data_IF_496175392155
#
_entry.id   IF_496175392155
#
_cell.length_a   1.000
_cell.length_b   1.000
_cell.length_c   1.000
_cell.angle_alpha   90.00
_cell.angle_beta   90.00
_cell.angle_gamma   90.00
#
_symmetry.space_group_name_H-M   'P 1'
#
loop_
_entity.id
_entity.type
_entity.pdbx_description
1 polymer ?
#
# COMPACT_ATOMS: atom_id res chain seq x y z
N UNK A 1 4.24 35.19 11.24
CA UNK A 1 4.85 35.10 12.25
C UNK A 1 4.35 34.91 13.92
N UNK A 2 5.12 33.78 14.25
CA UNK A 2 4.74 33.50 15.54
C UNK A 2 5.46 33.11 16.37
N UNK A 3 6.24 33.22 17.13
CA UNK A 3 7.40 33.07 17.69
C UNK A 3 7.08 31.96 18.91
N UNK A 4 7.72 30.57 19.10
CA UNK A 4 7.78 29.68 20.55
C UNK A 4 8.70 30.43 21.03
N UNK A 5 8.41 30.91 22.33
CA UNK A 5 9.07 30.84 23.40
C UNK A 5 9.44 29.59 24.27
N UNK A 6 10.61 29.21 23.95
CA UNK A 6 11.08 27.78 24.87
C UNK A 6 11.36 28.58 26.23
N UNK A 7 10.88 27.87 27.21
CA UNK A 7 10.69 28.33 28.74
C UNK A 7 11.95 27.41 29.22
N UNK A 8 13.38 28.50 29.04
CA UNK A 8 14.80 27.65 30.34
C UNK A 8 14.17 27.50 31.81
N UNK A 9 14.49 25.51 31.96
CA UNK A 9 14.60 25.44 33.33
C UNK A 9 15.81 25.45 34.19
N UNK A 10 15.27 26.42 34.92
CA UNK A 10 16.57 26.73 35.86
C UNK A 10 17.07 25.27 36.42
N UNK A 11 18.55 25.23 36.72
CA UNK A 11 18.87 24.29 37.26
C UNK A 11 18.25 23.80 39.10
N UNK A 12 17.51 23.30 39.62
CA UNK A 12 17.60 22.93 41.29
C UNK A 12 18.76 22.42 41.90
N UNK A 13 18.63 23.47 42.81
CA UNK A 13 19.98 23.30 43.91
C UNK A 13 19.99 22.04 44.40
N UNK A 14 21.74 21.19 44.35
CA UNK A 14 22.46 20.16 44.97
C UNK A 14 21.98 20.80 46.14
N UNK A 15 21.69 20.13 47.33
CA UNK A 15 21.77 19.94 48.46
C UNK A 15 22.12 18.27 48.93
N UNK A 16 23.39 17.82 49.18
CA UNK A 16 23.47 16.59 49.41
C UNK A 16 23.06 16.15 50.87
N UNK A 17 22.59 14.97 51.15
CA UNK A 17 23.15 14.31 52.12
C UNK A 17 24.01 13.17 52.56
N UNK A 18 24.68 12.97 53.45
CA UNK A 18 25.86 12.50 53.80
C UNK A 18 25.21 11.03 52.83
N UNK A 19 26.28 9.90 52.95
CA UNK A 19 26.68 8.55 52.35
C UNK A 19 27.01 8.16 53.90
N UNK A 20 25.59 7.67 54.61
CA UNK A 20 26.18 6.47 55.57
C UNK A 20 25.74 5.29 55.15
N UNK A 21 26.79 4.45 55.48
CA UNK A 21 26.76 2.98 55.24
C UNK A 21 25.51 2.22 55.46
N UNK A 22 24.94 1.82 54.69
CA UNK A 22 24.08 0.61 54.81
C UNK A 22 23.69 -0.56 53.82
N UNK A 23 24.50 -1.54 54.34
CA UNK A 23 24.93 -3.05 53.56
C UNK A 23 23.83 -3.14 51.92
N UNK A 24 24.16 -3.93 51.37
CA UNK A 24 23.99 -4.65 50.28
C UNK A 24 23.14 -5.84 50.49
N UNK A 25 21.79 -5.64 51.44
CA UNK A 25 20.98 -7.34 51.17
C UNK A 25 20.07 -6.41 50.42
N UNK A 26 20.30 -7.29 48.95
CA UNK A 26 19.41 -6.74 48.01
C UNK A 26 18.15 -8.35 48.25
N UNK A 27 17.01 -8.13 49.56
CA UNK A 27 16.23 -8.93 49.47
C UNK A 27 15.67 -9.51 48.09
N UNK A 28 15.98 -10.30 47.67
CA UNK A 28 14.91 -11.27 46.49
C UNK A 28 13.73 -11.81 46.81
N UNK A 29 12.92 -10.61 46.95
CA UNK A 29 11.48 -10.52 46.69
C UNK A 29 10.97 -11.84 45.68
N UNK A 30 10.73 -13.28 45.99
CA UNK A 30 10.66 -14.27 45.23
C UNK A 30 8.68 -14.05 45.13
N UNK A 31 8.90 -13.47 44.09
CA UNK A 31 7.02 -13.23 43.26
C UNK A 31 6.79 -14.46 43.63
N UNK A 32 5.33 -14.92 44.04
CA UNK A 32 4.49 -16.01 43.90
C UNK A 32 4.77 -16.52 42.86
N UNK A 33 4.35 -17.97 42.67
CA UNK A 33 4.45 -18.45 40.98
C UNK A 33 2.78 -17.83 40.58
N UNK A 34 1.56 -17.32 41.44
CA UNK A 34 0.45 -17.05 41.13
C UNK A 34 0.83 -15.38 40.69
N UNK A 35 0.95 -14.49 41.07
CA UNK A 35 1.41 -13.06 40.80
C UNK A 35 2.76 -13.03 39.30
N UNK A 36 3.33 -14.09 38.94
CA UNK A 36 4.03 -14.24 37.84
C UNK A 36 3.23 -14.91 36.62
N UNK A 37 1.97 -15.43 36.74
CA UNK A 37 0.84 -16.12 35.66
C UNK A 37 -0.03 -15.10 35.55
N UNK A 38 -0.24 -14.11 36.81
CA UNK A 38 -1.24 -13.02 36.76
C UNK A 38 -0.71 -12.21 35.41
N UNK A 39 0.83 -11.77 35.80
CA UNK A 39 1.61 -10.87 34.63
C UNK A 39 1.56 -10.85 33.40
N UNK A 40 1.80 -12.43 33.00
CA UNK A 40 1.78 -13.20 31.96
C UNK A 40 0.42 -13.33 31.26
N UNK A 41 -0.39 -13.35 31.87
CA UNK A 41 -1.82 -13.21 31.26
C UNK A 41 -2.16 -11.89 31.06
N UNK A 42 -1.89 -10.84 31.85
CA UNK A 42 -2.46 -9.38 31.81
C UNK A 42 -1.17 -9.28 30.37
N UNK A 43 0.22 -9.57 30.23
CA UNK A 43 0.76 -8.90 28.97
C UNK A 43 0.43 -9.51 27.88
N UNK A 44 -0.46 -10.62 28.11
CA UNK A 44 -0.55 -11.47 26.88
C UNK A 44 -2.05 -10.47 26.21
N UNK A 45 -3.41 -10.50 27.34
CA UNK A 45 -4.34 -9.54 26.67
C UNK A 45 -4.29 -8.23 26.10
N UNK A 46 -2.97 -7.83 26.79
CA UNK A 46 -2.47 -5.97 26.04
C UNK A 46 -1.82 -6.62 24.87
N UNK A 47 -1.52 -7.39 24.81
CA UNK A 47 -0.56 -7.98 23.42
C UNK A 47 -1.20 -8.38 22.45
N UNK A 48 -2.93 -9.03 22.29
CA UNK A 48 -3.79 -9.47 21.49
C UNK A 48 -4.81 -8.17 21.23
N UNK A 49 -4.92 -7.20 22.56
CA UNK A 49 -5.59 -5.87 22.45
C UNK A 49 -4.92 -4.38 21.21
N UNK A 50 -4.01 -4.78 21.40
CA UNK A 50 -2.70 -4.18 20.27
C UNK A 50 -3.18 -4.70 19.14
N UNK A 51 -2.79 -6.07 18.97
CA UNK A 51 -2.84 -6.40 17.50
C UNK A 51 -4.25 -6.32 17.21
N UNK A 52 -5.16 -6.58 18.10
CA UNK A 52 -6.42 -6.26 17.44
C UNK A 52 -6.95 -4.56 17.00
N UNK A 53 -6.49 -3.54 17.85
CA UNK A 53 -6.62 -2.13 17.47
C UNK A 53 -6.07 -1.79 16.23
N UNK A 54 -4.39 -2.68 15.68
CA UNK A 54 -3.69 -2.31 14.65
C UNK A 54 -4.41 -2.89 13.63
N UNK A 55 -5.38 -4.09 13.67
CA UNK A 55 -6.18 -4.60 12.41
C UNK A 55 -7.40 -4.03 12.11
N UNK A 56 -7.92 -2.85 13.14
CA UNK A 56 -9.27 -2.37 13.57
C UNK A 56 -8.77 -1.23 11.96
N UNK A 57 -7.10 -0.73 12.59
CA UNK A 57 -6.83 0.20 11.66
C UNK A 57 -6.35 0.46 10.48
N UNK A 58 -5.95 -1.12 10.21
CA UNK A 58 -5.52 -1.39 8.78
C UNK A 58 -6.83 -1.70 8.20
N UNK A 59 -8.25 -1.72 8.42
CA UNK A 59 -9.42 -1.18 7.62
C UNK A 59 -9.21 -0.29 6.87
N UNK A 60 -8.77 0.97 7.27
CA UNK A 60 -8.67 2.34 7.13
C UNK A 60 -10.25 2.90 7.14
N UNK A 61 -11.27 2.29 7.66
CA UNK A 61 -12.27 2.78 8.06
C UNK A 61 -12.62 3.75 9.56
N UNK A 62 -11.36 3.66 10.27
CA UNK A 62 -11.34 3.78 11.51
C UNK A 62 -10.69 5.24 11.29
N UNK A 63 -11.05 6.53 12.33
CA UNK A 63 -9.73 7.58 12.55
C UNK A 63 -9.07 7.32 13.65
N UNK A 64 -9.58 7.16 14.71
CA UNK A 64 -9.21 6.67 16.03
C UNK A 64 -9.74 5.40 16.25
N UNK A 65 -9.13 4.43 16.85
CA UNK A 65 -9.15 3.67 17.68
C UNK A 65 -8.67 3.47 19.38
N UNK A 66 -9.56 3.46 20.18
CA UNK A 66 -8.79 3.78 21.44
C UNK A 66 -8.82 2.18 22.27
N UNK A 67 -8.33 1.85 23.46
CA UNK A 67 -8.36 0.49 23.74
C UNK A 67 -8.23 0.47 25.59
N UNK A 68 -9.63 0.49 25.73
CA UNK A 68 -9.96 0.55 27.15
C UNK A 68 -9.68 -0.73 28.13
N UNK A 69 -8.45 -1.01 28.92
CA UNK A 69 -8.91 -2.49 29.80
C UNK A 69 -9.27 -1.93 31.22
N UNK A 70 -10.15 -2.30 31.75
CA UNK A 70 -10.56 -2.30 32.59
C UNK A 70 -10.91 -3.69 33.53
N UNK A 71 -10.77 -3.87 35.06
CA UNK A 71 -11.20 -4.94 35.77
C UNK A 71 -12.83 -5.39 35.19
N UNK A 72 -13.27 -6.73 35.49
CA UNK A 72 -14.73 -6.52 35.37
C UNK A 72 -14.99 -6.56 36.91
N UNK A 73 -16.40 -5.73 36.48
CA UNK A 73 -17.55 -5.86 37.79
C UNK A 73 -18.79 -5.73 37.49
N UNK A 74 -19.12 -6.56 38.16
CA UNK A 74 -20.83 -6.63 38.16
C UNK A 74 -21.17 -8.11 38.71
N UNK A 75 -22.43 -7.84 38.84
CA UNK A 75 -23.02 -9.33 39.39
C UNK A 75 -22.36 -10.73 38.16
N UNK A 76 -22.27 -10.67 36.92
CA UNK A 76 -21.31 -11.69 36.67
C UNK A 76 -20.44 -11.75 35.93
N UNK A 77 -19.31 -10.96 36.70
CA UNK A 77 -17.66 -10.85 36.82
C UNK A 77 -17.44 -12.11 37.00
N UNK A 78 -16.33 -12.13 36.34
CA UNK A 78 -15.53 -13.44 36.32
C UNK A 78 -14.03 -13.55 37.31
N UNK A 79 -13.99 -13.66 38.14
CA UNK A 79 -12.81 -13.43 39.33
C UNK A 79 -11.88 -12.97 38.06
N UNK A 80 -11.30 -12.14 38.66
CA UNK A 80 -9.91 -11.77 37.69
C UNK A 80 -10.39 -11.69 36.51
N UNK A 81 -11.26 -11.44 35.71
CA UNK A 81 -11.49 -10.91 34.76
C UNK A 81 -11.18 -9.69 33.81
N UNK A 82 -10.86 -9.53 33.01
CA UNK A 82 -10.70 -8.12 32.32
C UNK A 82 -11.38 -7.84 31.01
N UNK A 83 -12.12 -6.56 31.34
CA UNK A 83 -12.75 -6.36 30.20
C UNK A 83 -12.32 -5.14 29.17
N UNK A 84 -12.37 -5.75 27.80
CA UNK A 84 -11.66 -4.93 26.73
C UNK A 84 -12.33 -4.01 26.22
N UNK A 85 -12.75 -2.68 25.74
CA UNK A 85 -13.42 -1.78 25.66
C UNK A 85 -12.94 -1.52 24.18
N UNK A 86 -13.13 -1.29 22.72
CA UNK A 86 -12.27 -0.47 21.97
C UNK A 86 -13.46 0.06 22.10
N UNK A 87 -13.23 2.00 21.68
CA UNK A 87 -13.74 2.85 21.28
C UNK A 87 -13.18 3.42 20.46
N UNK A 88 -14.22 3.16 18.95
CA UNK A 88 -13.77 3.59 17.88
C UNK A 88 -14.55 4.78 17.38
N UNK A 89 -13.73 5.83 16.54
CA UNK A 89 -14.16 6.84 15.88
C UNK A 89 -13.96 6.58 14.59
N UNK A 90 -15.32 6.56 13.57
CA UNK A 90 -15.17 6.04 12.22
C UNK A 90 -14.70 7.48 11.01
N UNK A 91 -14.17 6.99 10.09
CA UNK A 91 -14.24 8.05 8.96
C UNK A 91 -15.39 8.64 8.62
N UNK A 92 -15.16 9.89 7.97
CA UNK A 92 -16.18 10.67 7.51
C UNK A 92 -17.13 9.53 6.22
N UNK A 93 -18.04 9.18 6.16
CA UNK A 93 -19.07 8.72 4.53
C UNK A 93 -17.81 9.30 3.77
N UNK A 94 -18.24 10.44 3.15
CA UNK A 94 -17.66 11.15 2.04
C UNK A 94 -16.39 11.87 2.39
N UNK A 95 -15.68 11.67 1.77
CA UNK A 95 -14.50 12.81 2.19
C UNK A 95 -14.26 13.10 0.26
N UNK A 96 -14.13 14.29 -0.13
CA UNK A 96 -13.45 15.28 -1.14
C UNK A 96 -12.47 15.46 -1.16
N UNK A 97 -11.65 15.65 -2.14
CA UNK A 97 -10.10 15.75 -2.16
C UNK A 97 -9.95 17.02 -3.81
N UNK A 98 -9.35 18.34 -3.82
CA UNK A 98 -9.07 18.98 -4.58
C UNK A 98 -8.05 19.63 -4.74
N UNK A 99 -7.38 19.25 -5.75
CA UNK A 99 -6.23 19.47 -6.24
C UNK A 99 -5.86 20.52 -7.54
N UNK A 100 -5.18 21.83 -7.79
CA UNK A 100 -4.92 22.10 -8.88
C UNK A 100 -3.15 22.30 -8.86
N UNK A 101 -2.72 21.79 -10.03
CA UNK A 101 -1.79 22.30 -10.62
C UNK A 101 -1.38 23.12 -11.63
N UNK A 102 -0.64 24.21 -11.65
CA UNK A 102 -0.34 25.10 -12.63
C UNK A 102 1.33 25.25 -12.75
N UNK A 103 1.50 24.67 -14.27
CA UNK A 103 3.47 24.63 -14.64
C UNK A 103 3.11 24.87 -15.96
N UNK A 104 4.34 25.70 -16.46
CA UNK A 104 4.51 25.58 -18.00
C UNK A 104 3.62 25.44 -19.27
N UNK A 105 2.80 26.24 -19.42
CA UNK A 105 2.11 26.30 -20.41
C UNK A 105 0.74 24.91 -20.03
N UNK A 106 0.30 24.42 -18.75
CA UNK A 106 -0.17 23.46 -18.66
C UNK A 106 -0.93 23.72 -17.09
N UNK A 107 -2.14 23.42 -17.17
CA UNK A 107 -3.12 23.74 -16.04
C UNK A 107 -3.68 21.67 -15.82
N UNK A 108 -3.67 21.57 -14.85
CA UNK A 108 -4.75 20.38 -14.33
C UNK A 108 -5.58 20.59 -13.28
N UNK A 109 -6.53 20.31 -13.09
CA UNK A 109 -7.46 19.98 -12.29
C UNK A 109 -7.61 18.78 -11.96
N UNK A 110 -7.78 18.12 -9.62
CA UNK A 110 -8.32 17.17 -10.26
C UNK A 110 -9.10 16.61 -8.76
N UNK A 111 -9.94 16.49 -9.08
CA UNK A 111 -11.24 16.23 -8.40
C UNK A 111 -10.95 14.69 -7.50
N UNK A 112 -10.98 14.46 -6.32
CA UNK A 112 -10.86 12.77 -5.73
C UNK A 112 -12.11 12.80 -4.83
N UNK A 113 -12.91 11.77 -4.64
CA UNK A 113 -13.73 11.53 -3.66
C UNK A 113 -14.09 9.88 -3.32
N UNK A 114 -13.89 9.92 -2.10
CA UNK A 114 -13.49 8.57 -1.07
C UNK A 114 -14.92 8.38 -0.21
N UNK A 115 -15.38 7.35 -0.61
CA UNK A 115 -16.11 6.89 0.30
C UNK A 115 -16.13 5.59 0.85
N UNK A 116 -15.44 5.48 2.30
CA UNK A 116 -15.12 4.38 2.82
C UNK A 116 -16.63 3.99 3.29
N UNK A 117 -16.76 2.36 3.74
CA UNK A 117 -17.11 1.65 4.06
C UNK A 117 -18.86 2.01 3.67
N UNK A 118 -18.86 1.74 2.15
CA UNK A 118 -19.90 1.92 1.20
C UNK A 118 -20.73 0.43 1.93
N UNK A 119 -21.27 -0.33 2.36
CA UNK A 119 -22.15 -1.40 2.63
C UNK A 119 -22.06 -1.96 3.73
N UNK A 120 -20.95 -1.28 4.63
CA UNK A 120 -20.84 -1.85 5.94
C UNK A 120 -19.69 -3.00 6.03
N UNK A 121 -19.04 -3.34 5.11
CA UNK A 121 -18.13 -4.40 5.38
C UNK A 121 -15.95 -3.65 5.21
N UNK A 122 -15.92 -2.64 5.03
CA UNK A 122 -14.87 -1.76 4.84
C UNK A 122 -14.65 -1.73 3.53
N UNK A 123 -15.43 -1.51 3.07
CA UNK A 123 -15.33 -1.46 1.09
C UNK A 123 -14.91 -0.23 1.06
N UNK A 124 -14.28 0.18 0.09
CA UNK A 124 -13.86 1.82 -0.40
C UNK A 124 -13.96 1.74 -1.84
N UNK A 125 -15.49 2.58 -1.94
CA UNK A 125 -15.71 3.43 -3.09
C UNK A 125 -14.38 4.44 -3.84
N UNK A 126 -13.78 4.79 -4.70
CA UNK A 126 -13.18 6.04 -4.66
C UNK A 126 -12.89 6.49 -6.00
N UNK A 127 -13.49 7.34 -6.33
CA UNK A 127 -14.04 7.85 -7.49
C UNK A 127 -12.47 9.55 -8.06
N UNK A 128 -11.49 9.17 -9.05
CA UNK A 128 -10.88 10.47 -9.24
C UNK A 128 -11.40 10.88 -10.74
N UNK A 129 -11.16 12.04 -10.58
CA UNK A 129 -11.20 13.02 -12.27
C UNK A 129 -10.63 13.96 -12.40
N UNK A 130 -9.52 13.94 -13.25
CA UNK A 130 -8.42 14.82 -13.93
C UNK A 130 -8.92 15.32 -14.84
N UNK A 131 -8.70 16.75 -15.05
CA UNK A 131 -9.06 17.77 -15.92
C UNK A 131 -7.76 18.22 -16.28
N UNK A 132 -7.53 17.92 -17.34
CA UNK A 132 -5.79 19.05 -17.84
C UNK A 132 -6.29 19.29 -19.22
N UNK A 133 -5.41 20.54 -19.52
CA UNK A 133 -5.35 21.56 -21.06
C UNK A 133 -5.33 20.18 -21.99
N UNK A 134 -4.04 19.08 -21.60
CA UNK A 134 -3.53 17.61 -22.56
C UNK A 134 -4.14 16.69 -22.38
N UNK A 135 -4.54 16.49 -21.24
CA UNK A 135 -5.20 15.20 -20.61
C UNK A 135 -6.12 15.45 -19.59
N UNK A 136 -6.86 14.12 -20.59
CA UNK A 136 -8.34 13.95 -18.94
C UNK A 136 -8.51 12.47 -19.01
N UNK A 137 -8.68 12.27 -17.83
CA UNK A 137 -8.17 10.86 -16.88
C UNK A 137 -9.46 10.90 -16.10
N UNK A 138 -9.98 9.79 -15.94
CA UNK A 138 -11.00 9.32 -14.80
C UNK A 138 -10.98 7.77 -14.32
N UNK A 139 -11.08 7.60 -13.04
CA UNK A 139 -10.79 6.45 -12.29
C UNK A 139 -11.90 5.88 -11.43
N UNK A 140 -12.69 4.66 -11.49
CA UNK A 140 -13.45 4.56 -10.31
C UNK A 140 -12.72 3.01 -9.78
N UNK A 141 -12.37 2.95 -8.81
CA UNK A 141 -12.34 2.41 -8.15
C UNK A 141 -12.67 1.60 -7.07
N UNK A 142 -13.04 0.55 -6.81
CA UNK A 142 -13.77 0.10 -5.97
C UNK A 142 -13.09 -1.63 -5.00
N UNK A 143 -12.89 -0.91 -3.74
CA UNK A 143 -11.78 -2.19 -2.99
C UNK A 143 -12.25 -2.72 -1.93
N UNK A 144 -12.19 -4.22 -2.21
CA UNK A 144 -13.24 -5.25 -0.91
C UNK A 144 -12.01 -5.68 -0.31
N UNK A 145 -11.70 -5.26 1.45
CA UNK A 145 -10.55 -6.67 1.68
C UNK A 145 -11.54 -7.02 2.68
N UNK A 146 -10.57 -8.73 2.65
CA UNK A 146 -11.10 -10.03 3.07
C UNK A 146 -11.34 -9.56 4.84
N UNK A 147 -12.40 -9.93 4.98
CA UNK A 147 -12.79 -10.08 6.79
C UNK A 147 -12.03 -10.86 7.21
N UNK A 148 -11.08 -10.83 8.09
CA UNK A 148 -10.10 -12.02 8.72
C UNK A 148 -9.31 -12.20 8.49
N UNK A 149 -9.10 -11.53 6.88
CA UNK A 149 -7.80 -11.94 6.10
C UNK A 149 -7.07 -10.37 5.43
N UNK A 150 -6.03 -9.50 6.15
CA UNK A 150 -6.55 -8.35 6.00
C UNK A 150 -5.15 -8.43 4.89
N UNK A 151 -4.34 -9.29 4.36
CA UNK A 151 -3.39 -9.38 3.59
C UNK A 151 -4.16 -10.09 1.84
N UNK A 152 -5.70 -10.72 1.90
CA UNK A 152 -6.31 -10.91 0.68
C UNK A 152 -7.63 -9.66 0.73
N UNK A 153 -7.69 -9.14 -1.02
CA UNK A 153 -8.28 -8.12 -0.72
C UNK A 153 -9.06 -8.45 -2.65
N UNK A 154 -9.90 -7.53 -2.98
CA UNK A 154 -10.48 -7.72 -4.02
C UNK A 154 -10.70 -6.34 -4.70
N UNK A 155 -10.14 -6.06 -5.75
CA UNK A 155 -10.45 -4.66 -6.31
C UNK A 155 -10.82 -4.61 -7.76
N UNK A 156 -11.93 -3.85 -8.06
CA UNK A 156 -12.15 -3.55 -9.43
C UNK A 156 -12.32 -2.20 -9.90
N UNK A 157 -11.77 -2.06 -10.96
CA UNK A 157 -11.26 -0.95 -11.25
C UNK A 157 -12.02 -0.52 -13.08
N UNK A 158 -12.63 0.93 -12.61
CA UNK A 158 -13.07 1.35 -14.30
C UNK A 158 -11.60 2.57 -14.30
N UNK A 159 -11.52 2.78 -15.35
CA UNK A 159 -10.32 3.63 -15.88
C UNK A 159 -10.50 4.46 -17.14
N UNK A 160 -10.34 5.86 -17.24
CA UNK A 160 -9.46 6.67 -18.60
C UNK A 160 -8.02 7.30 -18.69
N UNK A 161 -7.20 6.63 -19.22
CA UNK A 161 -5.76 7.30 -19.10
C UNK A 161 -6.09 7.88 -20.63
N UNK A 162 -4.76 9.18 -20.48
CA UNK A 162 -4.98 9.35 -21.81
C UNK A 162 -3.42 10.22 -21.83
N UNK A 163 -2.42 9.92 -21.84
CA UNK A 163 -0.95 10.02 -22.34
C UNK A 163 -0.62 10.45 -23.38
N UNK A 164 0.81 11.41 -23.47
CA UNK A 164 1.34 12.24 -24.46
C UNK A 164 2.51 12.14 -24.21
N UNK A 165 3.09 11.34 -25.28
CA UNK A 165 4.70 11.31 -25.31
C UNK A 165 5.62 12.54 -26.37
N UNK A 166 5.69 13.69 -25.75
CA UNK A 166 6.16 14.83 -27.14
C UNK A 166 7.71 14.00 -28.08
N UNK A 167 8.42 13.08 -27.18
CA UNK A 167 9.25 12.93 -27.88
C UNK A 167 9.53 12.03 -28.84
N UNK A 168 8.70 10.80 -29.08
CA UNK A 168 8.18 10.18 -29.86
C UNK A 168 6.35 10.50 -30.52
N UNK A 169 6.23 11.41 -30.11
CA UNK A 169 5.09 12.18 -31.07
C UNK A 169 3.81 10.85 -31.33
N UNK A 170 4.15 10.47 -30.05
CA UNK A 170 2.93 9.53 -29.53
C UNK A 170 1.70 9.76 -28.50
N UNK A 171 0.44 10.05 -28.92
CA UNK A 171 -0.42 9.87 -28.33
C UNK A 171 -1.22 8.54 -28.18
N UNK A 172 -1.45 8.22 -26.79
CA UNK A 172 -2.00 7.36 -26.04
C UNK A 172 -3.13 7.32 -24.93
N UNK A 173 -3.95 6.87 -25.51
CA UNK A 173 -5.71 6.72 -24.47
C UNK A 173 -6.11 5.25 -24.44
N UNK A 174 -6.13 5.27 -22.91
CA UNK A 174 -6.61 3.67 -22.62
C UNK A 174 -7.54 4.01 -21.73
N UNK A 175 -8.90 3.17 -22.35
CA UNK A 175 -9.99 3.06 -21.37
C UNK A 175 -10.02 1.22 -20.92
N UNK A 176 -10.03 1.03 -19.63
CA UNK A 176 -10.29 -0.39 -18.95
C UNK A 176 -10.88 -0.88 -18.01
N UNK A 177 -10.92 -2.09 -17.86
CA UNK A 177 -11.51 -2.51 -16.84
C UNK A 177 -10.70 -3.51 -16.11
N UNK A 178 -10.54 -3.41 -14.73
CA UNK A 178 -9.43 -4.40 -14.72
C UNK A 178 -9.72 -5.09 -13.05
N UNK A 179 -10.00 -6.22 -13.16
CA UNK A 179 -10.40 -7.14 -11.90
C UNK A 179 -9.19 -7.88 -11.17
N UNK A 180 -8.92 -7.25 -9.89
CA UNK A 180 -7.61 -7.68 -8.99
C UNK A 180 -7.64 -8.29 -7.84
N UNK A 181 -6.93 -9.86 -7.76
CA UNK A 181 -7.38 -10.13 -6.48
C UNK A 181 -5.75 -10.67 -5.91
N UNK A 182 -5.50 -9.87 -4.60
CA UNK A 182 -4.31 -10.35 -4.15
C UNK A 182 -4.32 -11.21 -2.51
N UNK A 183 -3.49 -12.20 -2.47
CA UNK A 183 -3.55 -12.83 -1.57
C UNK A 183 -1.94 -13.58 -1.28
N UNK A 184 -1.82 -13.99 0.00
CA UNK A 184 -0.84 -14.14 0.55
C UNK A 184 -0.75 -15.52 0.27
N UNK A 185 0.42 -16.44 0.20
CA UNK A 185 0.82 -18.07 0.57
C UNK A 185 2.25 -17.83 1.18
N UNK A 186 2.27 -18.22 2.11
CA UNK A 186 3.37 -17.95 2.88
C UNK A 186 4.32 -16.72 3.20
N UNK A 187 5.06 -16.70 2.38
CA UNK A 187 5.75 -15.10 2.84
C UNK A 187 5.76 -14.59 1.35
N UNK A 188 5.41 -14.98 0.61
CA UNK A 188 4.68 -14.60 -0.97
C UNK A 188 3.32 -14.05 -1.25
N UNK A 189 3.57 -12.65 -1.67
CA UNK A 189 2.48 -12.01 -2.36
C UNK A 189 2.29 -12.42 -3.36
N UNK A 190 0.81 -13.02 -3.61
CA UNK A 190 0.50 -13.04 -5.01
C UNK A 190 -0.66 -12.13 -5.07
N UNK A 191 -0.50 -11.88 -6.54
CA UNK A 191 -1.43 -10.82 -7.13
C UNK A 191 -2.27 -11.31 -8.55
N UNK A 192 -3.27 -11.60 -8.90
CA UNK A 192 -3.72 -12.03 -10.17
C UNK A 192 -4.33 -10.59 -10.21
N UNK A 193 -4.59 -10.03 -11.63
CA UNK A 193 -5.07 -8.93 -12.67
C UNK A 193 -5.59 -9.33 -13.96
N UNK A 194 -6.89 -9.33 -13.88
CA UNK A 194 -6.88 -9.29 -15.44
C UNK A 194 -7.51 -7.96 -16.21
N UNK A 195 -7.10 -7.72 -16.94
CA UNK A 195 -7.64 -6.21 -17.82
C UNK A 195 -8.23 -6.77 -18.89
N UNK A 196 -8.80 -5.67 -19.07
CA UNK A 196 -9.68 -5.64 -20.94
C UNK A 196 -9.42 -4.05 -20.74
N UNK A 197 -8.21 -3.52 -21.65
CA UNK A 197 -8.00 -2.00 -22.12
C UNK A 197 -8.92 -2.23 -23.51
N UNK A 198 -9.31 -0.85 -23.79
CA UNK A 198 -9.59 -0.30 -25.11
C UNK A 198 -8.44 0.54 -25.05
N UNK A 199 -7.84 0.51 -26.55
CA UNK A 199 -6.63 1.17 -26.36
C UNK A 199 -6.59 2.14 -27.78
N UNK A 200 -6.64 3.38 -27.81
CA UNK A 200 -6.22 4.81 -29.22
C UNK A 200 -5.16 4.86 -29.04
N UNK A 201 -4.15 4.56 -29.82
CA UNK A 201 -3.04 5.36 -30.58
C UNK A 201 -2.87 6.13 -31.52
N UNK A 202 -2.13 7.77 -31.11
CA UNK A 202 -2.34 8.60 -31.88
C UNK A 202 -1.34 9.50 -32.38
N UNK A 203 -1.12 9.63 -33.40
CA UNK A 203 0.18 10.72 -34.11
C UNK A 203 -0.06 12.33 -33.28
N UNK A 204 0.86 12.75 -32.79
CA UNK A 204 0.99 14.19 -32.26
C UNK A 204 1.20 15.08 -32.95
N UNK A 205 1.72 14.50 -34.36
CA UNK A 205 2.37 15.27 -35.01
C UNK A 205 2.52 14.47 -36.32
N UNK A 206 2.47 15.15 -37.75
CA UNK A 206 3.29 14.27 -38.78
C UNK A 206 4.19 13.75 -39.50
N UNK A 207 5.84 14.50 -38.46
CA UNK A 207 6.52 13.66 -38.30
C UNK A 207 6.54 12.72 -37.71
N UNK A 208 5.96 12.06 -37.18
CA UNK A 208 5.96 11.02 -36.11
C UNK A 208 6.56 9.98 -37.06
N UNK A 209 7.23 8.91 -36.52
CA UNK A 209 8.31 7.89 -36.77
C UNK A 209 6.95 7.08 -37.91
N UNK A 210 7.69 6.40 -38.89
CA UNK A 210 6.38 5.10 -40.08
C UNK A 210 5.87 4.31 -38.56
N UNK A 211 7.11 3.36 -37.75
CA UNK A 211 6.41 2.35 -36.87
C UNK A 211 5.19 3.03 -36.12
N UNK A 212 4.86 4.10 -35.56
CA UNK A 212 3.89 4.89 -34.54
C UNK A 212 3.06 5.19 -35.53
N UNK A 213 3.04 5.75 -36.89
CA UNK A 213 2.11 5.95 -37.63
C UNK A 213 1.28 4.39 -38.64
N UNK A 214 2.09 3.45 -38.27
CA UNK A 214 1.42 1.93 -38.43
C UNK A 214 0.91 1.44 -37.76
N UNK A 215 1.17 1.86 -36.54
CA UNK A 215 0.12 1.20 -35.58
C UNK A 215 -0.25 2.19 -34.89
N UNK A 216 -0.81 3.15 -35.65
CA UNK A 216 -2.09 4.40 -34.84
C UNK A 216 -3.57 3.72 -35.36
N UNK A 217 -4.29 3.75 -34.13
CA UNK A 217 -5.42 2.75 -34.51
C UNK A 217 -5.95 3.04 -33.03
N UNK A 218 -7.02 1.72 -33.19
CA UNK A 218 -7.67 1.38 -32.30
C UNK A 218 -7.30 -0.50 -32.11
N UNK A 219 -7.02 -0.60 -30.90
CA UNK A 219 -6.44 -2.17 -30.34
C UNK A 219 -7.73 -2.33 -28.99
N UNK A 220 -7.65 -3.82 -28.83
CA UNK A 220 -8.18 -4.16 -27.82
C UNK A 220 -7.09 -5.06 -27.44
N UNK A 221 -6.76 -4.93 -25.75
CA UNK A 221 -6.35 -5.43 -25.42
C UNK A 221 -6.58 -6.19 -23.77
N UNK A 222 -7.00 -7.71 -24.10
CA UNK A 222 -7.32 -8.36 -23.02
C UNK A 222 -6.24 -9.19 -22.34
N UNK A 223 -5.61 -8.99 -21.09
CA UNK A 223 -4.55 -9.29 -20.66
C UNK A 223 -5.17 -10.32 -19.25
N UNK A 224 -4.34 -11.34 -19.04
CA UNK A 224 -4.01 -12.17 -17.79
C UNK A 224 -2.78 -11.51 -16.88
N UNK A 225 -2.59 -11.40 -16.00
CA UNK A 225 -1.24 -10.99 -14.87
C UNK A 225 -1.27 -11.43 -14.04
N UNK A 226 -0.30 -11.99 -13.62
CA UNK A 226 0.02 -12.68 -12.07
C UNK A 226 1.54 -12.14 -11.57
N UNK A 227 1.94 -11.25 -10.79
CA UNK A 227 2.58 -10.65 -9.54
C UNK A 227 3.14 -11.17 -8.53
N UNK A 228 3.94 -12.10 -7.87
CA UNK A 228 4.58 -12.69 -7.22
C UNK A 228 5.54 -11.95 -6.90
N UNK A 229 5.51 -11.35 -5.05
CA UNK A 229 6.61 -10.71 -4.64
C UNK A 229 6.92 -11.25 -2.95
N UNK A 230 7.98 -11.41 -3.10
CA UNK A 230 8.68 -12.21 -2.16
C UNK A 230 9.77 -10.88 -1.40
N UNK A 231 9.58 -10.27 -0.17
CA UNK A 231 10.13 -8.86 0.46
C UNK A 231 10.46 -9.38 1.76
N UNK A 232 11.79 -10.16 2.11
CA UNK A 232 12.65 -9.65 2.85
C UNK A 232 13.53 -8.71 3.79
N UNK A 233 13.32 -7.33 3.14
CA UNK A 233 13.79 -6.53 3.76
C UNK A 233 13.61 -6.07 5.13
N UNK A 234 14.12 -5.31 5.76
CA UNK A 234 14.53 -5.22 7.22
C UNK A 234 13.78 -3.84 7.09
N UNK A 235 13.42 -3.16 5.98
CA UNK A 235 12.71 -1.86 5.79
C UNK A 235 12.73 -1.61 4.14
N UNK A 236 11.35 -1.04 3.75
CA UNK A 236 11.18 -0.81 2.67
C UNK A 236 11.65 0.62 2.35
N UNK A 237 12.31 1.53 2.47
CA UNK A 237 12.11 2.81 2.37
C UNK A 237 13.89 2.49 2.33
N UNK A 238 14.52 1.99 3.70
CA UNK A 238 16.04 2.29 3.42
C UNK A 238 16.57 1.08 3.97
N UNK A 239 16.34 -0.33 3.02
CA UNK A 239 16.78 -1.47 3.21
C UNK A 239 18.28 -1.72 3.79
N UNK A 240 18.28 -1.93 4.86
CA UNK A 240 20.23 -2.74 5.41
C UNK A 240 20.40 -4.12 5.39
N UNK A 241 19.84 -4.74 5.09
CA UNK A 241 19.71 -6.27 5.15
C UNK A 241 18.47 -6.77 4.54
N UNK A 242 18.29 -7.80 3.53
CA UNK A 242 17.37 -8.57 2.76
C UNK A 242 17.26 -8.49 1.38
N UNK A 243 16.16 -9.53 0.89
CA UNK A 243 16.64 -9.40 -0.64
C UNK A 243 15.16 -9.11 -1.02
N UNK A 244 14.70 -8.48 -2.30
CA UNK A 244 13.52 -8.47 -2.75
C UNK A 244 13.33 -9.36 -3.96
N UNK A 245 12.62 -9.68 -4.49
CA UNK A 245 12.29 -10.23 -5.40
C UNK A 245 10.80 -9.95 -6.08
N UNK A 246 10.49 -9.86 -7.29
CA UNK A 246 9.47 -9.90 -7.97
C UNK A 246 9.54 -10.11 -9.19
N UNK A 247 8.14 -10.99 -9.38
CA UNK A 247 8.22 -11.59 -10.76
C UNK A 247 6.93 -11.35 -11.37
N UNK A 248 6.76 -10.72 -12.57
CA UNK A 248 5.57 -10.16 -12.94
C UNK A 248 5.13 -10.90 -14.47
N UNK A 249 4.22 -12.16 -14.92
CA UNK A 249 3.83 -12.67 -15.99
C UNK A 249 2.80 -12.53 -16.20
N UNK A 250 2.72 -11.64 -17.77
CA UNK A 250 1.06 -11.02 -18.79
C UNK A 250 1.10 -12.37 -20.05
N UNK A 251 -0.14 -12.85 -19.93
CA UNK A 251 -0.17 -13.79 -21.05
C UNK A 251 -1.28 -12.22 -21.58
N UNK A 252 -1.47 -11.69 -22.72
CA UNK A 252 -2.46 -11.37 -23.67
C UNK A 252 -3.18 -12.16 -24.72
N UNK A 253 -4.13 -11.95 -24.78
CA UNK A 253 -4.63 -12.47 -26.31
C UNK A 253 -5.41 -13.71 -25.78
N UNK A 254 -5.30 -14.25 -24.41
CA UNK A 254 -6.24 -15.40 -24.14
C UNK A 254 -7.73 -15.24 -24.25
N UNK A 255 -8.63 -14.05 -24.08
CA UNK A 255 -9.57 -13.86 -23.72
C UNK A 255 -10.36 -13.17 -25.32
N UNK A 256 -9.29 -13.30 -26.07
CA UNK A 256 -9.67 -12.65 -27.19
C UNK A 256 -9.04 -10.89 -27.21
N UNK A 257 -8.77 -10.46 -28.18
CA UNK A 257 -8.61 -9.09 -28.47
C UNK A 257 -7.59 -9.40 -29.79
N UNK A 258 -6.85 -7.69 -30.03
CA UNK A 258 -5.57 -7.64 -31.24
C UNK A 258 -4.24 -7.88 -30.87
N UNK A 259 -4.14 -8.08 -29.70
CA UNK A 259 -2.89 -8.11 -28.87
C UNK A 259 -2.52 -9.39 -28.52
N UNK A 260 -1.42 -10.32 -29.23
CA UNK A 260 -1.17 -11.70 -28.28
C UNK A 260 -0.06 -11.78 -27.95
N UNK A 261 0.69 -12.24 -26.89
CA UNK A 261 1.81 -11.98 -25.98
C UNK A 261 2.43 -12.59 -24.58
N UNK A 262 3.71 -13.07 -24.72
CA UNK A 262 3.67 -13.62 -23.14
C UNK A 262 4.79 -12.80 -22.94
N UNK A 263 4.51 -11.76 -21.81
CA UNK A 263 5.52 -10.92 -20.92
C UNK A 263 5.81 -11.52 -20.00
N UNK A 264 7.55 -11.83 -19.17
CA UNK A 264 7.65 -11.79 -18.31
C UNK A 264 8.96 -11.01 -17.89
N UNK A 265 8.34 -10.15 -16.64
CA UNK A 265 9.47 -9.35 -16.05
C UNK A 265 9.96 -10.07 -14.50
N UNK A 266 11.59 -9.55 -14.22
CA UNK A 266 11.87 -10.10 -13.17
C UNK A 266 12.56 -9.34 -12.39
N UNK A 267 12.54 -8.66 -11.04
CA UNK A 267 13.65 -7.62 -10.58
C UNK A 267 13.83 -8.52 -8.80
N UNK A 268 15.13 -8.51 -8.90
CA UNK A 268 15.80 -8.75 -7.86
C UNK A 268 16.79 -7.83 -7.46
N UNK A 269 16.19 -7.39 -5.73
CA UNK A 269 17.20 -6.70 -5.31
C UNK A 269 17.83 -7.55 -3.81
N UNK A 270 19.40 -7.12 -3.85
CA UNK A 270 20.07 -7.60 -3.08
C UNK A 270 21.05 -6.52 -1.88
N UNK A 271 20.42 -6.61 -0.76
CA UNK A 271 20.86 -5.45 0.76
C UNK A 271 21.70 -6.13 1.31
N UNK A 272 22.73 -5.76 1.80
CA UNK A 272 23.77 -6.20 2.59
C UNK A 272 24.67 -5.04 3.68
N UNK A 273 24.57 -5.04 5.00
CA UNK A 273 25.18 -4.50 5.52
C UNK A 273 26.49 -4.53 5.50
N UNK A 274 27.22 -3.68 4.88
CA UNK A 274 28.73 -3.74 5.17
C UNK A 274 29.22 -3.36 6.19
N UNK A 275 31.13 -2.99 6.43
CA UNK A 275 31.43 -2.05 7.60
C UNK A 275 31.24 -0.69 7.26
N UNK A 276 31.34 -0.13 8.53
CA UNK A 276 31.39 1.41 9.07
C UNK A 276 29.67 2.18 8.57
N UNK A 277 28.95 1.15 8.88
CA UNK A 277 27.26 1.23 8.64
C UNK A 277 26.70 1.79 6.72
N UNK A 278 27.89 1.34 5.97
CA UNK A 278 27.52 1.05 4.35
C UNK A 278 26.87 0.37 4.23
N UNK A 279 26.22 0.26 2.95
CA UNK A 279 24.94 -0.73 2.44
C UNK A 279 25.24 -0.63 1.22
N UNK A 280 25.64 -2.00 0.69
CA UNK A 280 25.60 -2.62 -0.64
C UNK A 280 24.49 -3.12 -0.86
N UNK A 281 23.94 -2.33 -2.24
CA UNK A 281 22.43 -2.64 -2.56
C UNK A 281 22.55 -3.08 -3.94
N UNK A 282 22.16 -3.97 -4.71
CA UNK A 282 22.23 -4.23 -5.90
C UNK A 282 20.99 -4.76 -6.58
N UNK A 283 20.79 -4.46 -7.54
CA UNK A 283 19.30 -4.75 -8.66
C UNK A 283 20.03 -5.46 -10.18
N UNK A 284 19.07 -6.43 -9.77
CA UNK A 284 18.99 -7.12 -10.63
C UNK A 284 17.51 -6.75 -11.76
N UNK A 285 17.56 -6.50 -12.89
CA UNK A 285 16.18 -6.19 -13.25
C UNK A 285 15.99 -6.86 -14.82
N UNK A 286 15.52 -7.62 -15.65
CA UNK A 286 15.24 -8.07 -16.77
C UNK A 286 13.81 -8.38 -17.29
N UNK A 287 13.75 -8.61 -18.61
CA UNK A 287 12.33 -8.85 -19.08
C UNK A 287 12.40 -9.52 -20.11
N UNK A 288 11.21 -10.39 -20.36
CA UNK A 288 11.31 -10.90 -22.11
C UNK A 288 9.83 -10.99 -22.10
N UNK A 289 9.73 -10.61 -23.64
CA UNK A 289 8.47 -10.61 -24.52
C UNK A 289 8.54 -11.35 -25.52
N UNK A 290 7.64 -12.00 -25.53
CA UNK A 290 7.38 -13.04 -27.17
C UNK A 290 5.87 -12.80 -27.20
N UNK A 291 6.01 -12.39 -28.42
CA UNK A 291 4.64 -12.86 -29.20
C UNK A 291 4.12 -14.10 -29.46
N UNK A 292 2.57 -14.39 -29.64
CA UNK A 292 1.82 -15.44 -29.64
C UNK A 292 1.09 -15.14 -30.64
N UNK A 293 1.46 -16.17 -32.29
CA UNK A 293 0.72 -16.09 -33.43
C UNK A 293 1.42 -15.03 -34.18
N UNK A 294 0.48 -14.69 -35.12
CA UNK A 294 0.78 -13.63 -36.35
C UNK A 294 0.69 -12.23 -35.77
N UNK A 295 0.06 -11.99 -34.56
CA UNK A 295 0.14 -10.47 -34.30
C UNK A 295 1.50 -9.98 -33.83
N UNK A 296 1.82 -9.24 -34.15
CA UNK A 296 2.78 -8.25 -33.61
C UNK A 296 2.33 -7.52 -32.27
N UNK A 297 3.59 -7.60 -31.55
CA UNK A 297 3.29 -6.71 -29.86
C UNK A 297 3.13 -5.36 -30.03
N UNK A 298 2.40 -4.49 -29.69
CA UNK A 298 2.64 -2.92 -29.88
C UNK A 298 3.35 -2.32 -29.00
N UNK A 299 3.97 -1.23 -30.10
CA UNK A 299 4.61 -0.53 -29.10
C UNK A 299 4.92 -0.26 -27.55
N UNK A 300 3.11 0.05 -27.59
CA UNK A 300 2.84 0.57 -26.25
C UNK A 300 3.28 -0.78 -25.05
N UNK A 301 3.36 -1.96 -25.60
CA UNK A 301 3.66 -3.11 -24.34
C UNK A 301 4.98 -3.57 -24.65
N UNK A 302 6.07 -2.49 -25.25
CA UNK A 302 6.97 -2.83 -25.08
C UNK A 302 8.29 -1.95 -24.09
#
# INVERSE_FOLDING_TARGET
MGAVHARSLDPLPMSGPDFGSLGDEAEFVEVEPETKQEVLENKDVMKRSHEARERLLRLGIFKQVEVLIDTSQGEDAVPNGLDVTFDVTELRRLTGSYNTMVGNNEGSMVLGLKLPNLLGRAEKLTFQFSYGTKETSYGLSFFKPQPGHFDRNFSLNLYKVTGQFPWSSLRESDRGISAEVSFPIWKTNHTLKWEGVWRELGCLARTASFAIREESGHSLKSSLSHAMVIDTRNSTILPKRGALLKINQELAGYCGGDVSFLKEDFELQLNKKLLWDSVLSTSLWGGILVPIGYTASSIADR
#
